data_IF_743722976156
#
_entry.id   IF_743722976156
#
_cell.length_a   1.000
_cell.length_b   1.000
_cell.length_c   1.000
_cell.angle_alpha   90.00
_cell.angle_beta   90.00
_cell.angle_gamma   90.00
#
_symmetry.space_group_name_H-M   'P 1'
#
loop_
_entity.id
_entity.type
_entity.pdbx_description
1 polymer ?
#
# COMPACT_ATOMS: atom_id res chain seq x y z
N UNK A 1 -5.98 -1.12 9.93
CA UNK A 1 -6.62 -1.68 11.19
C UNK A 1 -6.36 -3.33 10.88
N UNK A 2 -5.23 -4.46 11.60
CA UNK A 2 -5.28 -5.63 11.61
C UNK A 2 -6.90 -6.56 11.74
N UNK A 3 -7.22 -7.09 10.36
CA UNK A 3 -8.26 -8.18 10.70
C UNK A 3 -8.49 -8.83 11.86
N UNK A 4 -7.03 -9.46 12.38
CA UNK A 4 -6.75 -10.88 13.44
C UNK A 4 -7.61 -10.17 14.57
N UNK A 5 -8.22 -8.95 14.78
CA UNK A 5 -7.81 -7.88 16.00
C UNK A 5 -9.32 -7.47 16.36
N UNK A 6 -9.94 -7.96 15.72
CA UNK A 6 -11.75 -7.92 15.41
C UNK A 6 -12.15 -8.99 16.15
N UNK A 7 -11.43 -10.46 15.87
CA UNK A 7 -11.41 -11.64 16.97
C UNK A 7 -10.81 -11.63 18.06
N UNK A 8 -9.66 -11.22 18.11
CA UNK A 8 -8.57 -11.14 19.36
C UNK A 8 -8.06 -9.48 19.46
N UNK A 9 -8.43 -8.42 20.20
CA UNK A 9 -8.21 -7.81 20.58
C UNK A 9 -6.74 -7.54 21.20
N UNK A 10 -5.93 -8.71 21.59
CA UNK A 10 -4.88 -8.78 21.98
C UNK A 10 -3.80 -9.03 20.52
N UNK A 11 -4.33 -9.66 19.65
CA UNK A 11 -3.50 -9.60 18.44
C UNK A 11 -2.57 -8.69 18.44
N UNK A 12 -1.02 -8.94 18.37
CA UNK A 12 -0.15 -8.17 18.55
C UNK A 12 -0.31 -6.76 16.88
N UNK A 13 0.35 -5.82 17.18
CA UNK A 13 0.62 -5.65 15.74
C UNK A 13 1.73 -5.28 14.96
N UNK A 14 2.02 -5.63 14.38
CA UNK A 14 3.51 -6.39 13.29
C UNK A 14 3.66 -5.39 12.26
N UNK A 15 4.65 -5.25 11.41
CA UNK A 15 5.33 -4.78 10.17
C UNK A 15 4.10 -5.40 9.34
N UNK A 16 3.35 -6.71 9.16
CA UNK A 16 2.25 -7.25 8.91
C UNK A 16 1.18 -6.91 8.43
N UNK A 17 0.77 -6.19 9.73
CA UNK A 17 -0.19 -5.24 9.96
C UNK A 17 -0.04 -3.78 9.26
N UNK A 18 0.72 -3.53 8.96
CA UNK A 18 1.00 -2.04 8.32
C UNK A 18 0.62 -2.53 6.83
N UNK A 19 1.50 -3.78 6.38
CA UNK A 19 1.51 -4.08 5.06
C UNK A 19 0.12 -3.97 4.98
N UNK A 20 -0.97 -4.65 5.51
CA UNK A 20 -2.46 -5.10 5.30
C UNK A 20 -3.43 -3.63 5.58
N UNK A 21 -2.73 -2.54 6.25
CA UNK A 21 -3.33 -0.94 6.03
C UNK A 21 -2.49 -0.31 4.48
N UNK A 22 -1.37 -0.69 4.07
CA UNK A 22 -0.93 -0.19 2.95
C UNK A 22 -1.50 -0.77 1.90
N UNK A 23 -1.69 -1.98 1.86
CA UNK A 23 -2.83 -2.77 1.04
C UNK A 23 -3.94 -1.80 0.67
N UNK A 24 -5.18 -1.66 1.72
CA UNK A 24 -6.28 -1.00 1.89
C UNK A 24 -5.93 0.46 1.01
N UNK A 25 -4.82 0.85 1.49
CA UNK A 25 -4.71 2.26 1.18
C UNK A 25 -4.25 2.72 -0.62
N UNK A 26 -3.83 1.11 -0.47
CA UNK A 26 -3.38 0.85 -2.35
C UNK A 26 -4.86 1.18 -3.09
N UNK A 27 -5.95 0.47 -2.42
CA UNK A 27 -6.76 0.14 -3.00
C UNK A 27 -7.73 1.27 -3.30
N UNK A 28 -8.03 2.10 -2.29
CA UNK A 28 -8.50 3.43 -2.02
C UNK A 28 -7.71 4.48 -3.04
N UNK A 29 -6.72 4.44 -3.32
CA UNK A 29 -5.98 5.75 -4.22
C UNK A 29 -6.45 4.92 -5.82
N UNK A 30 -6.16 3.72 -5.85
CA UNK A 30 -6.64 3.21 -7.32
C UNK A 30 -8.28 3.69 -7.32
N UNK A 31 -8.98 2.95 -6.26
CA UNK A 31 -10.51 3.39 -6.73
C UNK A 31 -11.00 5.08 -6.50
N UNK A 32 -10.02 5.48 -5.58
CA UNK A 32 -10.76 7.02 -5.89
C UNK A 32 -11.97 6.87 -4.87
N UNK A 33 -12.01 6.02 -4.05
CA UNK A 33 -13.43 6.29 -2.72
C UNK A 33 -12.82 5.48 -1.36
N UNK A 34 -13.30 5.94 0.14
CA UNK A 34 -13.31 5.46 0.93
C UNK A 34 -13.40 3.96 1.27
N UNK A 35 -12.79 2.91 1.59
CA UNK A 35 -12.76 1.57 1.60
C UNK A 35 -13.94 1.53 2.26
N UNK A 36 -14.72 0.52 2.02
CA UNK A 36 -16.19 -0.18 1.70
C UNK A 36 -17.50 1.21 2.44
N UNK A 37 -17.42 1.44 1.57
CA UNK A 37 -17.92 3.19 1.98
C UNK A 37 -19.64 3.25 1.85
N UNK A 38 -20.13 1.77 1.00
CA UNK A 38 -22.03 1.49 1.35
C UNK A 38 -21.89 0.63 2.82
N UNK A 39 -20.94 0.45 3.08
CA UNK A 39 -21.35 -0.11 4.71
C UNK A 39 -21.30 0.88 6.07
N UNK A 40 -22.29 0.79 6.51
CA UNK A 40 -22.65 1.92 7.72
C UNK A 40 -22.68 1.65 8.94
N UNK A 41 -22.73 0.07 8.75
CA UNK A 41 -22.68 -0.84 10.13
C UNK A 41 -21.11 -1.45 10.42
N UNK A 42 -20.43 -0.64 11.09
CA UNK A 42 -19.12 -0.71 11.71
C UNK A 42 -19.25 -2.06 12.04
N UNK A 43 -19.80 -2.62 13.09
CA UNK A 43 -19.81 -3.99 13.92
C UNK A 43 -20.02 -4.85 12.20
N UNK A 44 -21.03 -5.07 11.76
CA UNK A 44 -21.16 -6.14 10.86
C UNK A 44 -19.93 -6.15 9.52
N UNK A 45 -19.70 -4.94 9.52
CA UNK A 45 -18.67 -4.30 8.48
C UNK A 45 -17.08 -5.06 9.46
N UNK A 46 -16.51 -4.80 10.58
CA UNK A 46 -15.84 -5.51 11.15
C UNK A 46 -15.47 -7.28 11.13
N UNK A 47 -16.87 -7.90 11.39
CA UNK A 47 -17.12 -8.75 11.17
C UNK A 47 -16.79 -9.59 9.70
N UNK A 48 -17.34 -8.94 9.02
CA UNK A 48 -17.32 -9.39 7.71
C UNK A 48 -15.84 -9.79 7.16
N UNK A 49 -14.99 -8.32 7.23
CA UNK A 49 -13.60 -8.50 6.99
C UNK A 49 -12.57 -9.32 7.86
N UNK A 50 -13.23 -9.95 9.44
CA UNK A 50 -12.17 -10.81 9.66
C UNK A 50 -12.54 -12.31 9.24
N UNK A 51 -13.60 -12.17 8.68
CA UNK A 51 -13.97 -13.52 7.77
C UNK A 51 -13.60 -13.39 6.00
N UNK A 52 -13.23 -12.40 5.80
CA UNK A 52 -12.53 -12.43 4.34
C UNK A 52 -12.97 -12.10 3.17
N UNK A 53 -13.79 -10.77 4.08
CA UNK A 53 -14.33 -9.68 2.66
C UNK A 53 -13.10 -8.70 2.26
N UNK A 54 -13.23 -8.70 0.93
CA UNK A 54 -12.29 -7.34 0.44
C UNK A 54 -13.13 -7.05 -0.08
N UNK A 55 -12.76 -5.71 -0.91
CA UNK A 55 -13.36 -4.22 -1.61
C UNK A 55 -13.20 -5.50 -3.37
N UNK A 56 -14.32 -4.47 -4.09
CA UNK A 56 -14.14 -5.11 -5.11
C UNK A 56 -12.74 -4.82 -6.35
N UNK A 57 -12.34 -5.29 -7.37
CA UNK A 57 -11.69 -4.83 -7.76
C UNK A 57 -11.87 -3.75 -8.58
N UNK A 58 -11.18 -2.61 -9.08
CA UNK A 58 -11.93 -1.50 -10.20
C UNK A 58 -11.46 -2.04 -11.04
N UNK A 59 -12.31 -1.32 -12.11
CA UNK A 59 -12.11 -1.84 -13.82
C UNK A 59 -11.00 -0.84 -13.95
N UNK A 60 -10.25 -0.93 -15.22
CA UNK A 60 -8.83 -0.34 -14.72
C UNK A 60 -7.54 -0.41 -14.35
N UNK A 61 -7.71 -0.72 -13.19
CA UNK A 61 -6.83 -0.88 -12.68
C UNK A 61 -5.49 -1.94 -12.88
N UNK A 62 -4.28 -1.61 -13.37
CA UNK A 62 -2.85 -2.28 -13.80
C UNK A 62 -3.34 -3.80 -13.02
N UNK A 63 -3.06 -4.74 -13.42
CA UNK A 63 -3.20 -5.74 -13.03
C UNK A 63 -2.49 -6.32 -12.16
N UNK A 64 -1.01 -5.83 -12.11
CA UNK A 64 0.20 -5.99 -11.58
C UNK A 64 -0.52 -4.97 -10.24
N UNK A 65 -0.51 -3.92 -10.32
CA UNK A 65 -1.14 -2.93 -8.94
C UNK A 65 -2.00 -4.00 -8.22
N UNK A 66 -3.00 -4.73 -8.90
CA UNK A 66 -4.43 -5.35 -8.49
C UNK A 66 -3.88 -6.62 -7.20
N UNK A 67 -2.78 -7.32 -7.90
CA UNK A 67 -2.42 -8.44 -7.51
C UNK A 67 -1.51 -7.85 -6.31
N UNK A 68 -0.97 -7.04 -6.32
CA UNK A 68 -0.13 -6.65 -5.62
C UNK A 68 -0.81 -6.18 -3.97
N UNK A 69 -1.66 -5.01 -3.72
CA UNK A 69 -2.84 -4.89 -2.74
C UNK A 69 -3.71 -6.41 -2.32
N UNK A 70 -3.43 -6.72 -3.14
CA UNK A 70 -4.33 -8.18 -3.04
C UNK A 70 -3.54 -9.23 -2.17
N UNK A 71 -2.25 -9.17 -2.20
CA UNK A 71 -1.12 -9.88 -1.43
C UNK A 71 -0.84 -9.25 -0.42
N UNK A 72 -0.67 -7.53 -0.14
CA UNK A 72 -0.59 -6.82 1.09
C UNK A 72 -2.29 -7.18 1.88
N UNK A 73 -3.17 -7.08 1.34
CA UNK A 73 -4.57 -7.61 2.69
C UNK A 73 -4.67 -8.93 2.78
N UNK A 74 -4.03 -9.99 2.35
CA UNK A 74 -4.09 -11.06 2.63
C UNK A 74 -4.81 -11.21 3.96
N UNK A 75 -5.36 -12.74 4.45
CA UNK A 75 -6.10 -12.38 6.32
C UNK A 75 -5.04 -12.97 7.16
N UNK A 76 -4.01 -14.27 6.43
CA UNK A 76 -3.27 -14.04 7.15
C UNK A 76 -2.12 -13.54 7.12
N UNK A 77 -1.66 -13.21 8.20
CA UNK A 77 0.06 -11.90 8.64
C UNK A 77 1.08 -12.65 7.67
N UNK A 78 1.30 -13.82 7.71
CA UNK A 78 2.51 -14.46 7.11
C UNK A 78 2.61 -14.83 5.86
N UNK A 79 1.16 -14.42 5.03
CA UNK A 79 0.97 -14.57 3.65
C UNK A 79 1.01 -13.09 2.55
N UNK A 80 1.61 -12.02 3.56
CA UNK A 80 1.35 -10.58 2.99
C UNK A 80 3.18 -10.33 2.56
N UNK A 81 3.43 -9.87 1.78
CA UNK A 81 4.78 -9.83 1.35
C UNK A 81 5.52 -8.40 2.72
N UNK A 82 6.80 -8.87 2.46
CA UNK A 82 7.53 -7.52 3.15
C UNK A 82 7.48 -6.19 2.89
N UNK A 83 7.89 -5.27 3.36
CA UNK A 83 7.41 -4.24 2.41
C UNK A 83 9.01 -3.94 1.38
N UNK A 84 10.18 -4.69 1.65
CA UNK A 84 11.25 -4.86 0.42
C UNK A 84 10.78 -5.65 -0.87
N UNK A 85 9.73 -6.55 -0.82
CA UNK A 85 9.34 -7.45 -2.05
C UNK A 85 8.23 -6.58 -2.40
N UNK A 86 7.54 -5.44 -1.53
CA UNK A 86 6.61 -4.90 -2.53
C UNK A 86 7.73 -3.12 -3.17
N UNK A 87 8.64 -2.98 -2.49
CA UNK A 87 9.26 -1.86 -3.24
C UNK A 87 10.27 -2.48 -4.62
N UNK A 88 10.38 -4.03 -4.42
CA UNK A 88 10.43 -4.71 -5.46
C UNK A 88 9.60 -4.87 -7.14
N UNK A 89 8.26 -5.27 -6.65
CA UNK A 89 7.23 -5.03 -7.23
C UNK A 89 7.01 -3.75 -7.85
N UNK A 90 7.00 -2.84 -7.05
CA UNK A 90 6.87 -1.33 -7.44
C UNK A 90 8.27 -0.96 -8.79
N UNK A 91 9.48 -1.32 -8.10
CA UNK A 91 10.29 -1.37 -9.57
C UNK A 91 9.81 -1.93 -10.76
N UNK A 92 9.91 -3.05 -10.43
CA UNK A 92 9.25 -4.10 -11.19
C UNK A 92 7.97 -3.34 -12.67
N UNK A 93 7.20 -2.66 -12.03
CA UNK A 93 6.46 -1.66 -12.24
C UNK A 93 6.93 -0.58 -13.12
N UNK A 94 8.43 -0.36 -12.93
CA UNK A 94 8.93 0.95 -13.56
C UNK A 94 8.80 2.43 -12.54
N UNK A 95 8.03 2.00 -11.23
CA UNK A 95 7.79 2.87 -10.31
C UNK A 95 9.09 3.22 -9.65
N UNK A 96 9.38 4.69 -9.46
CA UNK A 96 11.20 4.78 -8.77
C UNK A 96 12.27 4.92 -9.49
N UNK A 97 12.05 4.43 -10.67
CA UNK A 97 13.00 4.54 -11.67
C UNK A 97 13.15 6.37 -12.36
N UNK A 98 13.55 7.32 -11.59
CA UNK A 98 14.62 8.25 -11.95
C UNK A 98 15.38 8.52 -11.40
N UNK A 99 17.08 8.51 -11.78
CA UNK A 99 18.24 9.16 -11.63
C UNK A 99 18.88 7.64 -10.39
N UNK A 100 20.02 7.34 -11.26
CA UNK A 100 20.74 7.23 -10.52
C UNK A 100 22.31 7.05 -11.81
N UNK A 101 21.50 7.08 -13.02
CA UNK A 101 22.93 6.74 -14.53
C UNK A 101 23.60 8.33 -14.57
N UNK A 102 23.28 9.34 -14.06
CA UNK A 102 24.34 10.36 -13.89
C UNK A 102 24.23 11.62 -13.33
N UNK A 103 24.76 10.40 -12.02
CA UNK A 103 24.73 11.93 -11.19
C UNK A 103 26.65 11.46 -9.68
N UNK A 104 26.69 10.32 -9.99
CA UNK A 104 28.28 10.14 -9.19
C UNK A 104 29.23 9.84 -10.32
N UNK A 105 30.13 10.79 -11.60
CA UNK A 105 31.53 11.05 -11.11
C UNK A 105 31.72 12.02 -10.21
N UNK A 106 32.93 11.96 -9.59
CA UNK A 106 33.53 12.51 -7.83
C UNK A 106 32.54 13.13 -6.96
N UNK A 107 32.49 12.29 -6.05
CA UNK A 107 33.76 12.67 -5.17
C UNK A 107 33.27 11.64 -3.50
N UNK A 108 34.82 11.16 -3.31
CA UNK A 108 34.44 10.18 -1.87
C UNK A 108 34.41 11.44 -0.70
N UNK A 109 33.05 11.26 -0.13
CA UNK A 109 33.05 11.41 0.99
C UNK A 109 31.83 11.68 1.44
N UNK A 110 30.78 10.67 1.98
CA UNK A 110 29.40 11.26 2.63
C UNK A 110 29.12 10.27 3.98
N UNK A 111 29.46 11.23 5.20
CA UNK A 111 29.18 10.63 6.56
C UNK A 111 27.86 10.07 6.67
N UNK A 112 27.40 9.00 7.81
CA UNK A 112 26.18 8.54 7.63
C UNK A 112 24.89 9.29 8.21
N UNK A 113 24.77 10.87 8.59
CA UNK A 113 24.08 11.39 8.90
C UNK A 113 23.57 12.49 7.82
N UNK A 114 22.48 12.13 6.46
CA UNK A 114 21.93 12.60 5.90
C UNK A 114 20.88 11.80 4.87
N UNK A 115 19.85 11.29 5.84
CA UNK A 115 19.03 11.34 4.96
C UNK A 115 17.70 12.05 4.50
N UNK A 116 18.28 13.22 3.34
CA UNK A 116 17.80 14.13 2.72
C UNK A 116 16.45 13.83 2.48
N UNK A 117 15.69 14.23 2.73
CA UNK A 117 13.90 14.27 1.72
C UNK A 117 14.11 14.34 0.69
N UNK A 118 13.84 12.85 0.21
CA UNK A 118 13.72 13.12 -1.20
C UNK A 118 12.21 13.57 -1.67
N UNK A 119 12.36 14.62 -2.82
CA UNK A 119 11.15 15.85 -3.32
C UNK A 119 10.58 14.67 -4.34
N UNK A 120 9.49 13.74 -3.83
CA UNK A 120 8.36 13.10 -4.58
C UNK A 120 7.70 14.03 -5.47
N UNK A 121 8.39 14.11 -7.03
CA UNK A 121 7.44 14.77 -8.16
C UNK A 121 6.39 14.03 -7.59
N UNK A 122 5.24 14.80 -7.69
CA UNK A 122 3.96 14.12 -8.01
C UNK A 122 3.40 15.03 -9.24
N UNK A 123 3.97 14.10 -9.95
CA UNK A 123 3.37 14.39 -11.58
C UNK A 123 2.11 13.47 -11.40
N UNK A 124 1.59 13.45 -10.51
CA UNK A 124 0.08 12.74 -10.80
C UNK A 124 -1.15 14.28 -10.84
N UNK A 125 -1.26 14.37 -11.76
CA UNK A 125 -2.38 15.17 -12.74
C UNK A 125 -3.73 14.55 -12.31
N UNK A 126 -4.03 15.18 -10.85
CA UNK A 126 -5.34 14.61 -10.46
C UNK A 126 -6.17 15.94 -11.01
N UNK A 127 -6.88 15.59 -11.92
CA UNK A 127 -8.12 16.65 -12.31
C UNK A 127 -9.25 16.52 -11.60
N UNK A 128 -9.27 17.84 -10.71
CA UNK A 128 -9.99 18.36 -9.61
C UNK A 128 -11.44 18.70 -9.87
N UNK A 129 -11.62 18.75 -11.50
CA UNK A 129 -12.91 19.36 -11.93
C UNK A 129 -13.95 17.88 -12.23
N UNK A 130 -14.15 16.66 -11.58
CA UNK A 130 -14.93 15.81 -11.95
C UNK A 130 -15.31 14.97 -10.18
N UNK A 131 -15.78 16.69 -9.41
CA UNK A 131 -16.24 16.11 -8.52
C UNK A 131 -17.96 17.16 -8.42
#
# INVERSE_FOLDING_TARGET
MEPKRFIDPKFPYAKSSDIYSFGVLMWEISSGYPPFKENDNKIALAVSISNGAREITITGTPKEYENLYKKCWKREPEQRPTINEILDEFERMGFGNNVTSELVKDDDNLTSESVEYVNFSTDVSVDWNTV
#
